data_IF_871242218860
#
_entry.id   IF_871242218860
#
_cell.length_a   1.000
_cell.length_b   1.000
_cell.length_c   1.000
_cell.angle_alpha   90.00
_cell.angle_beta   90.00
_cell.angle_gamma   90.00
#
_symmetry.space_group_name_H-M   'P 1'
#
loop_
_entity.id
_entity.type
_entity.pdbx_description
1 polymer ?
#
# COMPACT_ATOMS: atom_id res chain seq x y z
N UNK A 1 17.70 5.79 -14.42
CA UNK A 1 17.20 5.50 -13.34
C UNK A 1 17.99 6.33 -12.18
N UNK A 2 16.67 7.58 -11.84
CA UNK A 2 17.05 8.71 -11.79
C UNK A 2 17.50 8.44 -9.76
N UNK A 3 18.70 9.27 -9.40
CA UNK A 3 19.55 9.04 -7.93
C UNK A 3 18.08 9.56 -7.47
N UNK A 4 17.20 10.23 -7.58
CA UNK A 4 16.18 10.99 -7.06
C UNK A 4 15.05 9.67 -6.57
N UNK A 5 15.02 8.55 -7.39
CA UNK A 5 14.16 7.88 -7.11
C UNK A 5 14.58 6.56 -6.51
N UNK A 6 16.32 6.57 -5.88
CA UNK A 6 16.97 5.52 -5.01
C UNK A 6 16.74 6.64 -3.46
N UNK A 7 16.67 7.57 -3.46
CA UNK A 7 16.72 7.75 -2.63
C UNK A 7 15.47 7.96 -1.61
N UNK A 8 14.83 8.44 -2.44
CA UNK A 8 13.10 8.08 -2.15
C UNK A 8 12.51 7.08 -1.70
N UNK A 9 12.91 5.82 -2.60
CA UNK A 9 12.72 4.33 -2.33
C UNK A 9 12.99 4.33 -1.18
N UNK A 10 14.28 4.39 -0.80
CA UNK A 10 15.31 4.29 0.64
C UNK A 10 14.41 5.22 1.81
N UNK A 11 14.27 6.26 1.29
CA UNK A 11 13.08 6.75 2.26
C UNK A 11 11.39 6.17 2.40
N UNK A 12 11.04 5.82 1.64
CA UNK A 12 9.47 5.35 1.80
C UNK A 12 9.40 3.81 2.38
N UNK A 13 10.67 3.05 2.10
CA UNK A 13 11.38 1.76 3.19
C UNK A 13 11.32 2.42 4.60
N UNK A 14 12.05 3.06 5.17
CA UNK A 14 12.46 3.53 6.12
C UNK A 14 11.15 3.77 7.11
N UNK A 15 10.13 4.56 6.21
CA UNK A 15 9.15 5.29 6.81
C UNK A 15 7.97 3.80 7.11
N UNK A 16 8.07 2.88 6.72
CA UNK A 16 7.03 1.83 5.93
C UNK A 16 7.84 0.82 7.68
N UNK A 17 8.48 0.79 7.86
CA UNK A 17 9.65 0.04 8.41
C UNK A 17 9.22 0.49 10.39
N UNK A 18 8.78 1.66 10.09
CA UNK A 18 9.04 2.21 11.60
C UNK A 18 7.52 2.29 12.28
N UNK A 19 6.33 1.49 11.15
CA UNK A 19 5.35 0.58 11.21
C UNK A 19 5.18 -0.57 11.98
N UNK A 20 4.95 -0.91 13.43
CA UNK A 20 5.40 -2.62 13.51
C UNK A 20 4.61 -3.17 12.75
N UNK A 21 3.07 -2.88 12.55
CA UNK A 21 2.53 -3.42 11.90
C UNK A 21 3.09 -3.72 10.38
N UNK A 22 3.45 -2.71 9.78
CA UNK A 22 4.11 -2.70 8.27
C UNK A 22 5.15 -3.49 7.99
N UNK A 23 6.15 -3.10 9.12
CA UNK A 23 7.36 -3.71 9.40
C UNK A 23 7.59 -5.29 8.87
N UNK A 24 6.44 -5.90 9.70
CA UNK A 24 6.64 -7.55 9.65
C UNK A 24 5.93 -7.45 8.39
N UNK A 25 5.00 -7.11 7.33
CA UNK A 25 4.72 -7.44 6.35
C UNK A 25 5.87 -7.42 5.03
N UNK A 26 6.30 -5.95 5.13
CA UNK A 26 7.41 -5.44 4.60
C UNK A 26 9.09 -6.03 4.40
N UNK A 27 9.27 -6.63 5.66
CA UNK A 27 10.15 -7.68 6.29
C UNK A 27 10.04 -8.94 5.09
N UNK A 28 8.67 -9.79 5.32
CA UNK A 28 8.67 -10.94 4.68
C UNK A 28 8.34 -10.48 3.21
N UNK A 29 7.97 -9.54 2.27
CA UNK A 29 8.06 -9.28 1.30
C UNK A 29 9.47 -8.52 0.57
N UNK A 30 10.23 -8.85 1.41
CA UNK A 30 11.73 -8.00 0.55
C UNK A 30 12.97 -9.68 1.17
N UNK A 31 12.44 -10.44 1.64
CA UNK A 31 13.60 -11.11 2.32
C UNK A 31 12.89 -12.86 2.01
N UNK A 32 11.87 -12.58 2.07
CA UNK A 32 10.77 -14.25 1.77
C UNK A 32 10.93 -14.80 0.75
N UNK A 33 10.99 -16.10 0.58
CA UNK A 33 10.92 -16.94 -0.47
C UNK A 33 9.94 -16.32 -1.40
N UNK A 34 9.93 -17.59 -2.99
CA UNK A 34 8.76 -16.38 -3.60
C UNK A 34 7.47 -16.75 -3.46
N UNK A 35 6.84 -17.62 -2.66
CA UNK A 35 5.69 -17.64 -2.25
C UNK A 35 5.51 -16.39 -1.29
N UNK A 36 6.47 -15.65 -0.61
CA UNK A 36 6.02 -14.48 0.38
C UNK A 36 5.07 -13.75 -0.25
N UNK A 37 5.26 -13.47 -1.69
CA UNK A 37 4.54 -12.25 -1.75
C UNK A 37 2.72 -12.92 -1.97
N UNK A 38 2.39 -13.78 -1.99
CA UNK A 38 0.79 -14.60 -1.88
C UNK A 38 0.38 -14.04 -0.40
N UNK A 39 1.24 -14.03 0.36
CA UNK A 39 1.33 -14.14 1.94
C UNK A 39 1.09 -12.35 2.16
N UNK A 40 1.85 -11.50 1.30
CA UNK A 40 1.60 -10.13 1.82
C UNK A 40 0.26 -9.77 1.18
N UNK A 41 -0.23 -9.81 0.21
CA UNK A 41 -1.45 -9.49 -0.29
C UNK A 41 -2.54 -10.29 0.69
N UNK A 42 -2.16 -11.38 1.17
CA UNK A 42 -3.38 -12.03 1.88
C UNK A 42 -3.41 -11.34 3.31
N UNK A 43 -2.57 -10.88 4.03
CA UNK A 43 -2.37 -10.00 5.44
C UNK A 43 -2.91 -8.87 4.81
N UNK A 44 -2.55 -8.36 3.84
CA UNK A 44 -3.11 -6.84 4.00
C UNK A 44 -4.14 -6.51 3.54
N UNK A 45 -4.99 -7.71 2.82
CA UNK A 45 -6.60 -7.80 3.15
C UNK A 45 -7.22 -8.37 4.27
N UNK A 46 -6.29 -9.06 5.31
CA UNK A 46 -6.45 -9.49 6.82
C UNK A 46 -6.48 -7.84 7.34
N UNK A 47 -5.72 -7.51 7.50
CA UNK A 47 -5.12 -5.88 8.00
C UNK A 47 -7.10 -4.97 7.45
N UNK A 48 -7.05 -5.12 6.24
CA UNK A 48 -8.58 -3.92 5.77
C UNK A 48 -9.60 -5.17 6.71
N UNK A 49 -9.65 -5.75 6.92
CA UNK A 49 -10.65 -6.76 7.38
C UNK A 49 -11.16 -5.99 8.52
N UNK A 50 -9.78 -6.27 9.45
CA UNK A 50 -10.00 -5.90 10.80
C UNK A 50 -10.04 -3.97 10.64
N UNK A 51 -9.89 -3.46 9.92
CA UNK A 51 -10.04 -2.25 9.66
C UNK A 51 -11.55 -1.99 9.61
N UNK A 52 -12.59 -2.42 8.56
CA UNK A 52 -13.50 -2.47 8.60
C UNK A 52 -14.35 -3.15 9.49
N UNK A 53 -13.54 -3.99 10.39
CA UNK A 53 -14.11 -4.64 12.09
C UNK A 53 -14.18 -3.42 12.75
N UNK A 54 -13.53 -2.50 12.99
CA UNK A 54 -13.04 -1.26 14.41
C UNK A 54 -13.87 0.06 13.25
N UNK A 55 -13.38 0.13 12.35
CA UNK A 55 -14.03 1.57 11.21
C UNK A 55 -14.97 1.63 10.93
N UNK A 56 -15.74 0.08 10.40
CA UNK A 56 -17.52 0.26 9.69
C UNK A 56 -17.26 0.80 8.35
N UNK A 57 -18.08 1.60 8.13
CA UNK A 57 -18.22 2.10 6.93
C UNK A 57 -17.31 3.33 6.37
N UNK A 58 -16.52 3.74 7.27
CA UNK A 58 -15.43 4.94 7.18
C UNK A 58 -14.49 3.87 6.22
N UNK A 59 -13.61 2.74 6.63
CA UNK A 59 -12.95 2.03 5.79
C UNK A 59 -12.96 1.53 4.18
N UNK A 60 -14.65 1.67 3.86
CA UNK A 60 -14.94 1.53 2.83
C UNK A 60 -14.91 2.67 1.87
N UNK A 61 -15.49 3.45 2.40
CA UNK A 61 -15.88 4.87 2.24
C UNK A 61 -14.51 5.57 1.32
N UNK A 62 -13.52 5.79 2.15
CA UNK A 62 -12.15 6.15 2.16
C UNK A 62 -11.24 6.25 0.65
N UNK A 63 -11.15 4.85 0.77
CA UNK A 63 -10.83 4.05 -0.48
C UNK A 63 -11.70 4.43 -1.74
N UNK A 64 -13.05 4.33 -1.64
CA UNK A 64 -13.49 4.78 -3.11
C UNK A 64 -13.80 6.44 -3.50
N UNK A 65 -13.49 7.11 -2.30
CA UNK A 65 -13.57 8.68 -2.41
C UNK A 65 -11.82 9.06 -3.06
N UNK A 66 -11.03 8.31 -2.29
CA UNK A 66 -9.57 8.50 -3.32
C UNK A 66 -9.67 7.80 -4.70
N UNK A 67 -10.27 7.06 -5.10
CA UNK A 67 -10.63 6.31 -6.62
C UNK A 67 -11.65 7.62 -7.41
N UNK A 68 -11.71 8.82 -6.89
CA UNK A 68 -12.44 10.06 -7.64
C UNK A 68 -11.18 10.78 -8.10
N UNK A 69 -10.01 11.51 -7.42
CA UNK A 69 -9.53 12.54 -7.99
C UNK A 69 -8.52 10.81 -8.84
N UNK A 70 -8.36 9.81 -8.71
CA UNK A 70 -7.35 8.97 -9.15
C UNK A 70 -7.86 8.22 -10.82
N UNK A 71 -9.22 8.89 -10.78
CA UNK A 71 -10.33 8.36 -12.19
C UNK A 71 -10.14 9.75 -12.91
N UNK A 72 -10.32 10.61 -12.24
CA UNK A 72 -9.87 12.28 -13.13
C UNK A 72 -8.57 12.15 -13.96
N UNK A 73 -7.66 12.16 -12.77
CA UNK A 73 -6.45 11.78 -12.95
C UNK A 73 -6.11 10.94 -14.55
N UNK A 74 -6.38 9.88 -14.37
CA UNK A 74 -6.67 8.83 -15.57
C UNK A 74 -7.01 9.34 -16.72
N UNK A 75 -8.68 10.06 -16.63
CA UNK A 75 -9.28 10.94 -17.47
C UNK A 75 -8.01 11.65 -18.30
N UNK A 76 -7.41 13.02 -17.94
CA UNK A 76 -6.56 13.53 -17.70
C UNK A 76 -5.11 12.81 -18.58
N UNK A 77 -4.94 11.83 -18.25
CA UNK A 77 -3.59 11.29 -18.86
C UNK A 77 -4.16 10.42 -20.16
N UNK A 78 -5.35 10.44 -20.43
CA UNK A 78 -5.43 9.90 -21.54
C UNK A 78 -6.06 10.70 -22.58
N UNK A 79 -6.61 11.64 -21.94
CA UNK A 79 -6.48 13.13 -23.13
C UNK A 79 -5.76 13.93 -23.41
N UNK A 80 -4.48 13.25 -22.98
CA UNK A 80 -2.85 14.24 -23.00
C UNK A 80 -2.47 13.74 -24.35
#
# INVERSE_FOLDING_TARGET
MSAKTAEQELLIIRLLLIIPVLNWFVKDAIYGEDDAKYWFVGNLAMVWAVCIFLFGYPAIILPALAMVPMAFLWILDVCR
#
